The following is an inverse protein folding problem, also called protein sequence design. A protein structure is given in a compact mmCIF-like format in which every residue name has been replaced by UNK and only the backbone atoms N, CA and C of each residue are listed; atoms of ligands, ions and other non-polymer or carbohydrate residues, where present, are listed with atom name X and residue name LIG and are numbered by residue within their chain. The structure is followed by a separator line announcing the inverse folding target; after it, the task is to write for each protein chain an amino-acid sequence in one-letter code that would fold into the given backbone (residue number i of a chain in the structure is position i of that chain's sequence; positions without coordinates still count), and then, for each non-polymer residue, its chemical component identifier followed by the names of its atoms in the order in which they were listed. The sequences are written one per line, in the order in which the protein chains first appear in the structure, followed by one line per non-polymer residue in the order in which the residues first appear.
data_IF_081307938329
#
_entry.id   IF_081307938329
#
_cell.length_a   1.000
_cell.length_b   1.000
_cell.length_c   1.000
_cell.angle_alpha   90.00
_cell.angle_beta   90.00
_cell.angle_gamma   90.00
#
_symmetry.space_group_name_H-M   'P 1'
#
loop_
_entity.id
_entity.type
_entity.pdbx_description
1 polymer ?
#
# COMPACT_ATOMS: atom_id res chain seq x y z
N UNK A 1 -22.02 7.27 12.32
CA UNK A 1 -21.26 6.72 11.04
C UNK A 1 -22.01 7.43 10.02
N UNK A 2 -21.20 7.83 9.00
CA UNK A 2 -21.65 8.57 7.49
C UNK A 2 -21.62 8.00 6.73
N UNK A 3 -22.29 8.57 5.82
CA UNK A 3 -23.08 7.56 4.38
C UNK A 3 -21.72 7.44 3.40
N UNK A 4 -20.32 6.46 3.82
CA UNK A 4 -19.30 6.59 2.74
C UNK A 4 -19.34 5.29 2.13
N UNK A 5 -18.63 5.03 1.58
CA UNK A 5 -18.17 3.85 0.34
C UNK A 5 -16.66 3.77 0.36
N UNK A 6 -16.30 2.43 0.12
CA UNK A 6 -15.08 2.16 -0.30
C UNK A 6 -15.21 1.17 -1.47
N UNK A 7 -14.62 1.81 -2.57
CA UNK A 7 -14.43 1.30 -4.02
C UNK A 7 -12.97 0.75 -4.07
N UNK A 8 -12.75 -0.61 -4.11
CA UNK A 8 -11.23 -0.87 -4.51
C UNK A 8 -11.17 -1.26 -6.06
N UNK A 9 -9.64 -0.84 -6.89
CA UNK A 9 -9.32 -0.23 -7.91
C UNK A 9 -8.33 -1.46 -8.45
N UNK A 10 -8.69 -2.49 -8.98
CA UNK A 10 -7.32 -3.63 -9.45
C UNK A 10 -6.35 -2.63 -10.35
N UNK A 11 -5.25 -2.68 -9.49
CA UNK A 11 -4.31 -1.78 -10.27
C UNK A 11 -3.09 -2.80 -11.21
N UNK A 12 -3.06 -4.38 -10.82
CA UNK A 12 -2.17 -5.65 -11.82
C UNK A 12 -1.73 -6.50 -11.04
N UNK A 13 -0.88 -7.18 -11.46
CA UNK A 13 -0.35 -8.60 -10.25
C UNK A 13 1.04 -8.29 -10.80
N UNK A 14 1.78 -8.61 -9.52
CA UNK A 14 2.99 -8.59 -9.45
C UNK A 14 3.34 -10.50 -9.25
N UNK A 15 5.06 -10.87 -9.74
CA UNK A 15 4.80 -12.16 -9.25
C UNK A 15 6.39 -12.18 -8.59
N UNK A 16 6.35 -12.46 -7.45
CA UNK A 16 7.82 -12.36 -6.73
C UNK A 16 7.97 -13.92 -5.65
N UNK A 17 9.39 -13.94 -5.17
CA UNK A 17 9.54 -15.07 -4.57
C UNK A 17 8.71 -15.07 -3.03
N UNK A 18 8.26 -15.92 -2.80
CA UNK A 18 7.24 -15.73 -1.54
C UNK A 18 8.34 -15.53 -0.37
N UNK A 19 9.43 -15.84 -0.30
CA UNK A 19 10.97 -15.64 0.52
C UNK A 19 10.81 -13.98 1.10
N UNK A 20 10.19 -13.02 -0.04
CA UNK A 20 10.12 -11.68 -0.08
C UNK A 20 8.82 -11.56 0.94
N UNK A 21 8.08 -11.98 1.10
CA UNK A 21 6.69 -11.39 1.40
C UNK A 21 6.39 -12.02 2.99
N UNK A 22 6.72 -13.50 3.41
CA UNK A 22 7.10 -14.36 4.44
C UNK A 22 8.48 -14.66 4.74
N UNK A 23 8.75 -14.51 5.86
CA UNK A 23 10.09 -14.84 6.60
C UNK A 23 10.18 -16.10 6.73
N UNK A 24 11.75 -16.54 6.52
CA UNK A 24 11.77 -18.30 6.35
C UNK A 24 11.21 -19.37 5.51
N UNK A 25 10.28 -18.46 4.55
CA UNK A 25 9.23 -19.46 3.76
C UNK A 25 10.32 -20.23 2.58
N UNK A 26 10.94 -19.86 2.21
CA UNK A 26 12.66 -20.31 1.44
C UNK A 26 13.73 -20.84 2.08
N UNK A 27 13.61 -21.00 3.29
CA UNK A 27 14.98 -21.71 4.14
C UNK A 27 14.71 -22.87 4.33
N UNK A 28 16.12 -23.35 4.10
CA UNK A 28 16.48 -24.64 4.22
C UNK A 28 16.45 -24.64 5.84
N UNK A 29 15.87 -26.13 6.12
CA UNK A 29 15.19 -26.75 7.47
C UNK A 29 16.30 -28.12 7.28
N UNK A 30 16.72 -28.22 8.50
CA UNK A 30 17.10 -30.09 9.44
C UNK A 30 16.04 -30.77 8.50
N UNK A 31 15.36 -30.68 8.13
CA UNK A 31 14.09 -31.93 7.65
C UNK A 31 13.95 -31.36 5.96
N UNK A 32 13.99 -30.30 5.72
CA UNK A 32 14.28 -29.97 4.12
C UNK A 32 15.05 -29.00 3.87
N UNK A 33 16.65 -29.67 3.78
CA UNK A 33 17.89 -28.70 3.02
C UNK A 33 17.34 -27.83 1.96
N UNK A 34 16.75 -28.08 1.28
CA UNK A 34 16.85 -27.32 -0.13
C UNK A 34 14.97 -27.07 -0.48
N UNK A 35 14.79 -26.63 0.29
CA UNK A 35 13.30 -26.07 -0.31
C UNK A 35 12.99 -25.74 -1.90
N UNK A 36 11.91 -25.80 -2.39
CA UNK A 36 11.67 -25.33 -3.73
C UNK A 36 11.53 -23.69 -3.90
N UNK A 37 11.66 -23.13 -3.89
CA UNK A 37 11.23 -21.08 -4.06
C UNK A 37 9.86 -21.43 -4.86
N UNK A 38 8.76 -20.72 -5.02
CA UNK A 38 8.21 -20.26 -5.35
C UNK A 38 7.55 -18.74 -5.68
N UNK A 39 7.36 -18.59 -7.26
CA UNK A 39 6.93 -17.21 -7.19
C UNK A 39 5.62 -17.26 -7.11
N UNK A 40 4.94 -16.46 -6.38
CA UNK A 40 3.69 -16.43 -6.28
C UNK A 40 3.09 -15.14 -6.57
N UNK A 41 1.62 -14.94 -7.05
CA UNK A 41 1.09 -13.48 -7.58
C UNK A 41 0.38 -12.67 -6.45
N UNK A 42 0.58 -11.88 -6.33
CA UNK A 42 0.28 -10.85 -5.52
C UNK A 42 -0.59 -9.36 -6.58
N UNK A 43 -1.09 -8.76 -5.48
CA UNK A 43 -2.28 -8.28 -6.80
C UNK A 43 -1.66 -6.83 -6.12
N UNK A 44 -1.39 -6.04 -6.97
CA UNK A 44 -1.29 -4.13 -6.47
C UNK A 44 -2.71 -3.24 -6.86
N UNK A 45 -2.95 -2.44 -5.78
CA UNK A 45 -4.72 -2.26 -5.80
C UNK A 45 -4.17 -0.92 -5.50
N UNK A 46 -5.64 -0.09 -5.53
CA UNK A 46 -5.62 1.01 -4.66
C UNK A 46 -7.46 1.20 -4.03
N UNK A 47 -7.78 2.38 -3.49
CA UNK A 47 -9.15 2.24 -3.05
C UNK A 47 -9.45 3.52 -3.55
N UNK A 48 -11.10 4.37 -3.60
CA UNK A 48 -11.69 4.94 -3.57
C UNK A 48 -12.01 5.31 -1.85
N UNK A 49 -12.12 6.51 -1.51
CA UNK A 49 -13.20 6.18 -0.03
C UNK A 49 -13.57 7.57 -0.55
N UNK A 50 -15.27 7.08 -0.78
CA UNK A 50 -16.00 8.30 -1.12
C UNK A 50 -16.94 8.76 0.10
N UNK A 51 -17.06 10.02 0.16
CA UNK A 51 -17.47 10.46 1.84
C UNK A 51 -17.77 11.64 2.04
N UNK A 52 -19.01 12.33 2.36
CA UNK A 52 -19.60 13.30 2.75
C UNK A 52 -18.17 14.56 2.46
N UNK A 53 -17.50 14.36 3.15
CA UNK A 53 -16.34 15.30 3.04
C UNK A 53 -15.13 15.56 2.30
N UNK A 54 -15.30 14.47 1.39
CA UNK A 54 -14.23 14.65 0.10
C UNK A 54 -14.09 13.12 -0.49
N UNK A 55 -13.58 13.15 -1.60
CA UNK A 55 -13.30 11.74 -2.25
C UNK A 55 -11.65 11.52 -2.04
N UNK A 56 -11.45 10.42 -0.92
CA UNK A 56 -9.82 10.73 -1.41
C UNK A 56 -9.24 8.96 -1.87
N UNK A 57 -8.48 9.33 -2.76
CA UNK A 57 -8.03 7.68 -2.92
C UNK A 57 -6.45 7.32 -2.26
N UNK A 58 -6.91 5.99 -2.29
CA UNK A 58 -4.98 5.33 -1.20
C UNK A 58 -4.59 4.82 -2.53
N UNK A 59 -3.59 4.85 -2.03
CA UNK A 59 -2.26 4.92 -2.88
C UNK A 59 -2.45 5.32 -4.39
N UNK A 60 -1.92 5.23 -5.38
CA UNK A 60 -1.63 5.47 -6.73
C UNK A 60 -1.01 4.31 -7.82
N UNK A 61 -0.49 2.86 -7.62
CA UNK A 61 -0.10 2.11 -7.77
C UNK A 61 0.97 2.14 -8.64
N UNK A 62 1.21 1.55 -9.36
CA UNK A 62 3.02 1.21 -10.40
C UNK A 62 2.67 2.29 -11.36
N UNK A 63 3.81 2.99 -12.25
CA UNK A 63 4.27 2.99 -13.43
C UNK A 63 3.75 2.46 -14.11
N UNK A 64 3.25 2.73 -15.10
CA UNK A 64 2.64 1.84 -16.65
C UNK A 64 3.56 0.97 -17.53
N UNK A 65 4.94 1.99 -17.09
CA UNK A 65 6.36 1.47 -17.69
C UNK A 65 7.26 0.68 -16.83
N UNK A 66 6.36 0.20 -16.24
CA UNK A 66 7.42 -0.48 -14.79
C UNK A 66 8.22 -1.46 -15.39
N UNK A 67 7.71 -2.19 -16.52
CA UNK A 67 8.32 -3.30 -17.05
C UNK A 67 9.22 -2.62 -18.63
N UNK A 68 9.16 -1.71 -18.94
CA UNK A 68 9.75 -0.87 -20.02
C UNK A 68 11.05 -0.13 -19.35
N UNK A 69 11.73 -0.24 -18.61
CA UNK A 69 12.52 0.03 -17.79
C UNK A 69 12.73 1.09 -16.86
N UNK A 70 11.14 1.51 -16.80
CA UNK A 70 10.60 2.73 -16.04
C UNK A 70 11.47 2.09 -14.04
N UNK A 71 11.29 1.05 -13.74
CA UNK A 71 11.74 0.26 -12.39
C UNK A 71 13.43 -0.49 -12.72
N UNK A 72 14.15 -0.50 -11.71
CA UNK A 72 15.07 -0.59 -12.12
C UNK A 72 15.38 -1.93 -12.42
N UNK A 73 16.39 -2.63 -13.13
CA UNK A 73 16.26 -3.82 -13.56
C UNK A 73 16.16 -4.97 -12.39
N UNK A 74 17.50 -4.75 -11.45
CA UNK A 74 16.92 -6.08 -10.48
C UNK A 74 15.72 -5.60 -9.50
N UNK A 75 15.23 -5.01 -9.35
CA UNK A 75 13.86 -4.23 -8.48
C UNK A 75 13.06 -5.47 -9.24
N UNK A 76 13.18 -4.79 -10.80
CA UNK A 76 11.69 -5.45 -11.86
C UNK A 76 12.19 -7.06 -11.61
N UNK A 77 13.30 -7.50 -11.96
CA UNK A 77 13.70 -9.32 -11.58
C UNK A 77 12.82 -9.75 -10.59
N UNK A 78 13.16 -9.27 -9.18
CA UNK A 78 12.58 -9.41 -7.76
C UNK A 78 11.09 -9.08 -8.00
N UNK A 79 10.58 -8.61 -8.40
CA UNK A 79 9.08 -7.73 -8.33
C UNK A 79 8.58 -7.46 -9.77
N UNK A 80 7.98 -9.04 -10.46
CA UNK A 80 7.71 -8.50 -12.05
C UNK A 80 6.28 -8.34 -11.90
N UNK A 81 5.87 -6.90 -12.55
CA UNK A 81 4.66 -6.59 -12.84
C UNK A 81 4.46 -6.39 -14.04
N UNK A 82 3.52 -8.12 -13.98
CA UNK A 82 3.20 -8.46 -15.68
C UNK A 82 2.93 -7.60 -16.23
N UNK A 83 1.35 -6.79 -15.82
CA UNK A 83 0.50 -5.98 -16.63
C UNK A 83 0.67 -4.89 -16.34
N UNK A 84 1.52 -3.87 -16.03
CA UNK A 84 1.45 -2.36 -15.44
C UNK A 84 0.65 -1.83 -16.59
N UNK A 85 1.48 -1.82 -18.01
CA UNK A 85 0.92 -1.52 -19.03
C UNK A 85 -0.33 -1.66 -19.64
N UNK A 86 -1.06 -2.45 -18.96
CA UNK A 86 -3.02 -2.46 -19.32
C UNK A 86 -3.25 -1.73 -18.20
N UNK A 87 -2.69 -0.97 -17.01
CA UNK A 87 -3.24 -0.19 -15.82
C UNK A 87 -2.51 1.20 -15.95
N UNK A 88 -3.13 2.17 -16.35
CA UNK A 88 -3.02 3.26 -15.99
C UNK A 88 -4.19 4.08 -14.92
N UNK A 89 -3.68 5.10 -14.26
CA UNK A 89 -4.37 5.56 -12.61
C UNK A 89 -5.54 5.88 -13.27
N UNK A 90 -5.89 7.02 -14.26
CA UNK A 90 -6.97 7.10 -14.90
C UNK A 90 -8.37 6.71 -15.51
N UNK A 91 -7.57 5.72 -16.45
CA UNK A 91 -8.36 4.79 -16.80
C UNK A 91 -9.06 3.59 -16.12
N UNK A 92 -8.11 2.91 -14.84
CA UNK A 92 -8.65 2.07 -14.18
C UNK A 92 -9.24 3.04 -12.94
N UNK A 93 -9.98 4.34 -12.75
CA UNK A 93 -10.39 5.01 -11.86
C UNK A 93 -11.82 5.14 -12.81
N UNK A 94 -11.89 5.41 -13.98
CA UNK A 94 -13.04 5.78 -15.21
C UNK A 94 -13.88 4.23 -14.97
N UNK A 95 -12.91 2.95 -15.36
CA UNK A 95 -13.08 1.47 -14.75
C UNK A 95 -14.12 1.61 -13.51
N UNK A 96 -14.01 2.26 -12.58
CA UNK A 96 -15.20 2.28 -11.50
C UNK A 96 -15.79 3.31 -10.92
N UNK A 97 -16.17 4.29 -12.00
CA UNK A 97 -16.91 5.82 -12.07
C UNK A 97 -16.54 6.42 -11.69
N UNK A 98 -15.23 7.17 -11.68
CA UNK A 98 -14.43 8.20 -10.87
C UNK A 98 -13.64 8.82 -12.31
N UNK A 99 -13.55 10.06 -12.00
CA UNK A 99 -12.19 10.59 -12.54
C UNK A 99 -11.63 11.13 -11.56
N UNK A 100 -9.98 11.40 -12.24
CA UNK A 100 -9.07 12.22 -11.40
C UNK A 100 -9.66 13.74 -11.05
N UNK A 101 -10.71 14.04 -11.11
CA UNK A 101 -11.07 15.72 -11.12
C UNK A 101 -12.29 15.45 -9.73
N UNK A 102 -12.19 14.33 -9.96
CA UNK A 102 -13.46 13.99 -8.37
C UNK A 102 -12.33 13.45 -7.15
N UNK A 103 -11.25 13.47 -7.16
CA UNK A 103 -10.25 13.17 -6.14
C UNK A 103 -9.87 14.54 -5.47
N UNK A 104 -10.74 14.55 -4.13
CA UNK A 104 -10.37 15.96 -3.42
C UNK A 104 -8.77 15.54 -2.52
N UNK A 105 -8.14 14.31 -2.11
CA UNK A 105 -7.30 14.02 -1.88
C UNK A 105 -6.57 12.35 -2.28
N UNK A 106 -5.22 12.52 -2.10
CA UNK A 106 -4.63 11.16 -1.77
C UNK A 106 -3.84 10.98 -0.94
N UNK A 107 -3.94 9.97 -0.21
CA UNK A 107 -3.44 9.68 0.69
C UNK A 107 -2.07 8.15 0.62
N UNK A 108 -1.22 8.52 0.77
CA UNK A 108 0.06 7.38 0.15
C UNK A 108 0.27 6.95 1.60
N UNK A 109 -0.48 5.25 1.00
CA UNK A 109 0.25 4.59 2.88
C UNK A 109 1.68 4.48 2.52
N UNK A 110 2.70 4.37 1.56
CA UNK A 110 4.19 4.51 1.91
C UNK A 110 4.50 5.09 0.26
N UNK A 111 5.62 4.94 -0.23
CA UNK A 111 6.29 5.77 -0.93
C UNK A 111 6.75 4.93 -2.09
N UNK A 112 6.83 3.85 -2.30
CA UNK A 112 7.40 2.42 -3.13
C UNK A 112 6.91 2.84 -4.60
N UNK A 113 7.51 2.27 -5.75
CA UNK A 113 7.31 2.18 -6.76
C UNK A 113 5.95 1.63 -7.58
N UNK A 114 5.47 0.75 -6.51
CA UNK A 114 3.60 0.34 -6.52
C UNK A 114 2.81 0.71 -6.25
N UNK A 115 3.47 2.02 -5.40
CA UNK A 115 2.33 2.81 -4.46
C UNK A 115 2.20 4.31 -4.85
N UNK A 116 3.61 4.80 -5.70
CA UNK A 116 3.69 6.28 -5.77
C UNK A 116 3.80 6.52 -7.13
N UNK A 117 3.66 5.38 -8.05
CA UNK A 117 3.65 5.67 -9.47
C UNK A 117 3.03 6.50 -10.42
N UNK A 118 1.69 6.57 -9.47
CA UNK A 118 0.42 7.48 -10.50
C UNK A 118 0.68 9.00 -9.65
N UNK A 119 1.47 9.53 -8.87
CA UNK A 119 1.61 10.66 -8.42
C UNK A 119 1.89 11.43 -9.66
N UNK A 120 2.53 11.01 -10.33
CA UNK A 120 2.51 12.22 -11.97
C UNK A 120 1.12 13.03 -12.17
N UNK A 121 -0.10 12.41 -11.80
CA UNK A 121 -1.51 12.62 -12.17
C UNK A 121 -1.85 14.16 -11.09
N UNK A 122 -1.62 13.87 -9.96
CA UNK A 122 -1.41 15.24 -8.86
C UNK A 122 -0.25 16.69 -9.33
N UNK A 123 0.78 16.23 -9.57
CA UNK A 123 1.72 17.43 -10.02
C UNK A 123 1.16 18.58 -10.17
N UNK A 124 1.45 19.82 -9.75
CA UNK A 124 0.94 21.07 -10.27
C UNK A 124 -0.34 21.48 -9.60
N UNK A 125 -1.29 20.35 -8.91
CA UNK A 125 -2.60 20.60 -8.75
C UNK A 125 -2.53 21.16 -7.08
N UNK A 126 -3.52 21.47 -6.80
CA UNK A 126 -4.15 21.72 -5.50
C UNK A 126 -4.96 20.42 -4.64
N UNK A 127 -4.59 19.81 -5.36
CA UNK A 127 -4.88 17.96 -4.28
C UNK A 127 -4.31 17.44 -3.35
N UNK A 128 -4.20 17.92 -2.21
CA UNK A 128 -3.17 17.25 -1.19
C UNK A 128 -3.22 16.04 -1.10
N UNK A 129 -1.74 15.69 -0.94
CA UNK A 129 -1.35 14.52 -0.95
C UNK A 129 -0.77 14.13 0.50
N UNK A 130 -1.08 13.21 1.39
CA UNK A 130 -0.60 12.89 2.20
C UNK A 130 0.13 11.92 2.75
N UNK A 131 0.46 12.29 3.34
CA UNK A 131 1.90 11.11 3.77
C UNK A 131 2.70 11.49 5.37
N UNK A 132 3.00 10.08 5.88
CA UNK A 132 3.77 10.49 7.06
C UNK A 132 5.17 10.73 7.04
N UNK A 133 5.43 12.19 7.60
CA UNK A 133 6.85 12.62 7.68
C UNK A 133 7.87 12.06 7.64
N UNK A 134 8.11 10.83 9.19
CA UNK A 134 8.79 9.74 8.60
C UNK A 134 9.26 8.94 6.95
N UNK A 135 8.32 8.74 6.28
CA UNK A 135 7.96 8.28 4.94
C UNK A 135 8.69 9.22 3.68
N UNK A 136 8.14 10.68 4.37
CA UNK A 136 8.74 11.26 3.07
C UNK A 136 10.38 11.66 3.63
N UNK A 137 10.70 11.62 4.79
CA UNK A 137 11.98 11.62 5.06
C UNK A 137 13.32 10.60 4.12
N UNK A 138 12.44 9.00 4.36
CA UNK A 138 13.38 7.83 4.14
C UNK A 138 13.35 8.07 2.91
N UNK A 139 11.66 8.41 2.02
CA UNK A 139 11.84 8.16 0.31
C UNK A 139 13.48 9.43 -0.36
N UNK A 140 13.33 10.31 0.21
CA UNK A 140 14.22 11.20 -0.29
C UNK A 140 15.80 11.18 0.01
N UNK A 141 15.69 10.61 1.37
CA UNK A 141 17.04 9.61 1.97
C UNK A 141 17.60 8.59 1.12
N UNK A 142 16.63 7.57 0.31
CA UNK A 142 16.45 6.52 -0.37
C UNK A 142 17.19 7.08 -1.53
N UNK A 143 16.18 8.02 -2.51
CA UNK A 143 15.94 8.11 -3.60
C UNK A 143 17.83 8.98 -4.25
N UNK A 144 18.20 9.45 -2.78
CA UNK A 144 19.24 10.66 -3.35
C UNK A 144 20.45 10.13 -2.43
N UNK A 145 20.33 8.72 -1.84
CA UNK A 145 21.92 7.99 -1.92
C UNK A 145 21.85 6.72 -2.27
N UNK A 146 22.89 6.37 -2.00
CA UNK A 146 23.61 4.42 -1.75
C UNK A 146 23.22 3.91 -1.05
N UNK A 147 22.21 4.30 0.10
CA UNK A 147 21.95 4.01 1.44
C UNK A 147 20.55 3.32 1.42
N UNK A 148 19.88 3.73 1.01
CA UNK A 148 18.27 3.33 1.27
C UNK A 148 17.94 2.03 0.56
N UNK A 149 16.72 2.21 0.71
CA UNK A 149 15.92 1.11 -0.09
C UNK A 149 15.64 1.71 -1.62
N UNK A 150 16.12 0.88 -2.65
CA UNK A 150 16.18 0.73 -4.17
C UNK A 150 14.55 1.00 -4.58
N UNK A 151 13.84 0.81 -4.18
CA UNK A 151 12.18 0.53 -4.37
C UNK A 151 11.44 1.90 -4.17
N UNK A 152 12.45 3.40 -3.89
CA UNK A 152 12.36 4.75 -3.69
C UNK A 152 12.19 5.09 -5.26
N UNK A 153 11.72 5.52 -6.13
CA UNK A 153 11.95 6.49 -7.10
C UNK A 153 11.89 7.81 -7.24
N UNK A 154 12.80 8.78 -7.40
CA UNK A 154 12.59 10.29 -6.98
C UNK A 154 11.31 10.37 -8.16
N UNK A 155 11.69 10.48 -9.57
CA UNK A 155 10.80 10.24 -10.43
C UNK A 155 9.01 10.26 -10.44
N UNK A 156 8.93 9.80 -9.19
CA UNK A 156 7.71 9.33 -8.92
C UNK A 156 6.74 10.25 -7.59
N UNK A 157 7.86 10.67 -6.70
CA UNK A 157 7.36 11.64 -5.97
C UNK A 157 8.56 13.03 -5.61
N UNK A 158 9.27 13.34 -6.47
CA UNK A 158 10.14 14.61 -6.34
C UNK A 158 9.71 15.44 -7.60
N UNK A 159 8.20 16.13 -7.23
CA UNK A 159 7.38 16.34 -7.69
C UNK A 159 6.87 17.73 -7.34
N UNK A 160 6.51 18.50 -8.11
CA UNK A 160 5.60 19.52 -7.39
C UNK A 160 4.64 19.26 -7.03
N UNK A 161 4.22 18.74 -5.95
CA UNK A 161 2.84 17.96 -5.03
C UNK A 161 2.71 18.95 -3.88
N UNK A 162 1.12 18.99 -3.60
CA UNK A 162 0.76 19.87 -2.56
C UNK A 162 0.84 18.74 -1.51
N UNK A 163 2.02 18.90 -0.98
CA UNK A 163 2.21 17.74 0.18
C UNK A 163 1.85 18.06 1.60
N UNK A 164 0.46 17.20 1.91
CA UNK A 164 0.01 17.28 3.48
C UNK A 164 0.18 16.16 4.43
N UNK A 165 1.67 16.61 5.53
CA UNK A 165 2.65 16.00 6.32
C UNK A 165 1.74 15.68 7.52
N UNK A 166 1.47 14.23 7.90
CA UNK A 166 1.38 13.73 8.89
C UNK A 166 2.42 13.50 10.05
N UNK A 167 2.37 13.96 10.85
CA UNK A 167 3.89 14.10 12.27
C UNK A 167 3.17 13.29 14.04
N UNK A 168 1.61 12.68 13.11
CA UNK A 168 1.41 12.00 14.29
C UNK A 168 1.17 10.43 14.27
N UNK A 169 0.77 9.52 15.44
CA UNK A 169 0.73 8.37 15.30
C UNK A 169 -0.43 7.67 14.49
N UNK A 170 -1.74 8.83 14.84
CA UNK A 170 -2.86 9.03 14.49
C UNK A 170 -3.13 10.33 14.06
N UNK A 171 -4.17 9.94 12.98
CA UNK A 171 -4.76 11.96 12.22
C UNK A 171 -5.83 11.47 11.96
N UNK A 172 -7.05 11.99 12.19
CA UNK A 172 -8.18 12.09 11.60
C UNK A 172 -7.99 12.70 9.62
N UNK A 173 -8.57 11.85 9.00
CA UNK A 173 -8.41 12.37 7.62
C UNK A 173 -10.17 13.08 7.46
N UNK A 174 -10.96 12.44 8.21
CA UNK A 174 -12.69 12.74 7.65
C UNK A 174 -13.29 12.23 8.90
N UNK A 175 -14.49 12.84 8.86
CA UNK A 175 -15.18 11.88 9.95
C UNK A 175 -15.36 10.34 10.14
N UNK A 176 -15.28 9.54 11.30
CA UNK A 176 -14.62 8.45 10.71
C UNK A 176 -14.10 7.71 10.27
N UNK A 177 -12.96 8.76 9.75
CA UNK A 177 -11.88 8.59 8.94
C UNK A 177 -10.56 9.04 9.76
N UNK A 178 -9.53 7.73 10.13
CA UNK A 178 -8.89 7.52 10.44
C UNK A 178 -7.36 7.01 9.97
N UNK A 179 -6.08 7.56 10.40
CA UNK A 179 -5.00 7.20 9.56
C UNK A 179 -4.25 6.70 10.84
N UNK A 180 -3.32 5.92 10.55
CA UNK A 180 -2.19 5.62 11.85
C UNK A 180 -1.09 5.28 11.40
N UNK A 181 -0.10 5.51 11.97
CA UNK A 181 1.35 5.43 11.58
C UNK A 181 1.60 3.91 11.58
N UNK A 182 1.63 3.06 11.28
CA UNK A 182 2.33 1.59 11.33
C UNK A 182 3.91 0.94 10.84
N UNK A 183 4.85 1.76 11.60
CA UNK A 183 6.59 1.37 11.04
C UNK A 183 6.47 -0.03 11.31
N UNK A 184 7.14 -0.23 10.16
CA UNK A 184 7.78 -1.78 9.76
C UNK A 184 8.10 -2.39 8.48
N UNK A 185 7.26 -1.93 7.72
CA UNK A 185 7.72 -2.13 5.88
C UNK A 185 8.43 -1.22 5.68
N UNK A 186 8.24 -0.28 5.96
CA UNK A 186 9.15 1.21 6.02
C UNK A 186 8.77 1.96 7.31
N UNK A 187 9.64 2.85 7.39
CA UNK A 187 9.69 3.70 8.43
C UNK A 187 8.37 4.61 8.87
N UNK A 188 7.37 4.73 8.13
CA UNK A 188 6.29 5.61 7.39
C UNK A 188 5.17 5.14 7.20
N UNK A 189 4.70 3.90 7.35
CA UNK A 189 3.91 2.86 6.51
C UNK A 189 2.42 3.89 7.18
N UNK A 190 1.35 3.77 6.76
CA UNK A 190 0.23 4.44 7.06
C UNK A 190 -0.77 3.32 6.57
N UNK A 191 -1.56 2.84 7.88
CA UNK A 191 -3.01 2.29 7.57
C UNK A 191 -4.21 3.18 7.89
N UNK A 192 -5.42 2.75 7.96
CA UNK A 192 -6.42 3.40 7.93
C UNK A 192 -7.55 2.21 8.62
N UNK A 193 -8.32 3.62 9.48
CA UNK A 193 -9.83 2.76 10.05
C UNK A 193 -10.92 3.32 9.15
N UNK A 194 -11.28 2.25 8.39
CA UNK A 194 -12.96 3.94 8.04
C UNK A 194 -14.43 2.93 8.40
N UNK A 195 -14.71 3.82 9.14
CA UNK A 195 -16.34 3.13 9.58
C UNK A 195 -16.98 3.64 8.92
N UNK A 196 -17.55 2.51 8.05
CA UNK A 196 -19.01 2.30 7.71
C UNK A 196 -20.15 2.56 8.21
N UNK A 197 -21.31 2.87 7.54
CA UNK A 197 -22.62 2.74 8.37
C UNK A 197 -23.38 1.05 8.94
N UNK A 198 -22.51 -0.24 8.39
CA UNK A 198 -22.85 -1.35 9.22
C UNK A 198 -21.53 -2.22 9.46
N UNK A 199 -20.38 -1.79 9.28
CA UNK A 199 -19.04 -2.26 9.07
C UNK A 199 -17.89 -1.27 9.26
N UNK A 200 -16.56 -1.74 9.79
CA UNK A 200 -15.26 -1.40 9.52
C UNK A 200 -14.78 -1.53 8.84
N UNK A 201 -13.80 -1.01 7.99
CA UNK A 201 -12.86 -1.60 7.05
C UNK A 201 -11.33 -0.91 7.36
N UNK A 202 -10.55 -2.07 7.73
CA UNK A 202 -9.10 -1.67 8.26
C UNK A 202 -8.24 -1.95 7.26
N UNK A 203 -7.47 -0.79 6.97
CA UNK A 203 -6.34 -1.18 5.60
C UNK A 203 -4.92 -1.00 6.40
N UNK A 204 -4.47 -2.30 6.64
CA UNK A 204 -3.09 -2.54 7.20
C UNK A 204 -1.77 -2.31 5.84
N UNK A 205 -2.27 -2.16 4.86
CA UNK A 205 -1.01 -1.98 3.74
C UNK A 205 -0.21 -3.33 3.69
N UNK A 206 1.04 -2.43 3.22
CA UNK A 206 2.19 -3.28 3.46
C UNK A 206 2.66 -3.74 5.29
N UNK A 207 2.49 -3.33 5.91
CA UNK A 207 2.43 -3.62 7.17
C UNK A 207 2.28 -5.57 6.75
N UNK A 208 0.80 -5.61 6.40
CA UNK A 208 0.66 -6.82 6.17
C UNK A 208 0.49 -6.95 4.81
N UNK A 209 1.55 -7.79 4.23
CA UNK A 209 1.41 -7.75 2.68
C UNK A 209 0.68 -9.23 2.54
N UNK A 210 0.63 -9.95 2.85
CA UNK A 210 -0.37 -11.34 2.79
C UNK A 210 -0.73 -11.53 4.07
N UNK A 211 -1.92 -12.55 3.87
CA UNK A 211 -2.49 -13.37 4.86
C UNK A 211 -1.63 -14.08 5.93
N UNK A 212 -0.93 -14.35 5.96
CA UNK A 212 -0.13 -15.50 6.36
C UNK A 212 1.01 -14.31 7.49
N UNK A 213 1.47 -12.96 7.23
CA UNK A 213 1.65 -12.11 8.17
C UNK A 213 0.65 -11.54 8.86
N UNK A 214 -0.56 -11.74 9.03
CA UNK A 214 -1.19 -11.24 9.82
C UNK A 214 -2.37 -12.42 10.90
N UNK A 215 -2.18 -13.50 9.62
CA UNK A 215 -3.06 -15.04 10.51
C UNK A 215 -1.80 -16.01 11.46
N UNK A 216 -0.70 -15.92 10.98
CA UNK A 216 0.29 -16.43 11.78
C UNK A 216 1.24 -15.73 12.60
N UNK A 217 1.46 -14.18 12.20
CA UNK A 217 2.07 -13.51 12.87
C UNK A 217 3.62 -13.54 12.18
N UNK A 218 3.96 -13.89 11.34
CA UNK A 218 5.61 -14.29 10.37
C UNK A 218 5.26 -12.87 9.69
N UNK A 219 6.98 -12.05 10.01
CA UNK A 219 7.51 -10.88 9.52
C UNK A 219 7.56 -11.18 7.95
N UNK A 220 7.54 -10.03 7.83
CA UNK A 220 7.76 -9.90 6.21
C UNK A 220 9.26 -10.19 5.72
N UNK A 221 9.26 -10.54 4.90
CA UNK A 221 10.94 -11.12 4.64
C UNK A 221 12.19 -10.49 4.08
N UNK A 222 13.60 -10.72 3.95
CA UNK A 222 14.64 -9.84 3.87
C UNK A 222 13.97 -8.89 2.83
N UNK A 223 14.37 -7.48 2.63
CA UNK A 223 14.36 -6.18 1.61
C UNK A 223 12.84 -5.81 1.30
N UNK A 224 11.79 -6.11 1.97
CA UNK A 224 10.34 -5.56 2.80
C UNK A 224 10.59 -5.52 4.11
N UNK A 225 11.27 -5.84 4.84
CA UNK A 225 11.12 -5.14 6.34
C UNK A 225 12.28 -4.07 6.66
N UNK A 226 11.85 -3.04 6.94
CA UNK A 226 12.94 -2.04 7.51
C UNK A 226 13.03 -2.36 8.89
N UNK A 227 11.94 -2.81 9.79
CA UNK A 227 12.49 -3.20 10.62
C UNK A 227 11.22 -4.18 11.95
N UNK A 228 11.86 -5.02 12.22
CA UNK A 228 11.17 -6.10 13.02
C UNK A 228 10.41 -5.99 14.09
N UNK A 229 10.96 -5.35 14.78
CA UNK A 229 10.60 -4.60 16.61
C UNK A 229 9.15 -3.61 16.06
N UNK A 230 9.61 -3.04 15.41
CA UNK A 230 8.49 -1.67 14.99
C UNK A 230 7.24 -2.84 14.20
N UNK A 231 7.05 -3.45 13.13
CA UNK A 231 6.32 -4.07 12.26
C UNK A 231 5.68 -5.09 13.58
N UNK A 232 6.12 -5.80 14.56
CA UNK A 232 5.21 -6.66 15.72
C UNK A 232 4.68 -5.07 16.29
N UNK A 233 4.93 -3.91 16.33
CA UNK A 233 4.31 -2.98 17.59
C UNK A 233 3.38 -2.85 16.51
N UNK A 234 3.36 -2.32 15.07
CA UNK A 234 2.72 -2.07 14.42
C UNK A 234 1.31 -3.24 14.14
N UNK A 235 1.77 -4.31 14.10
CA UNK A 235 0.43 -5.70 13.88
C UNK A 235 -0.25 -5.19 15.00
N UNK A 236 0.21 -5.51 15.97
CA UNK A 236 -0.50 -5.77 17.46
C UNK A 236 -1.65 -4.37 17.44
N UNK A 237 -1.44 -2.77 16.76
CA UNK A 237 -2.00 -1.95 16.45
C UNK A 237 -2.97 -2.29 15.39
N UNK A 238 -2.90 -2.77 14.47
CA UNK A 238 -3.65 -3.48 13.55
C UNK A 238 -5.08 -4.41 14.30
N UNK A 239 -4.79 -5.91 14.76
CA UNK A 239 -4.90 -6.33 15.86
C UNK A 239 -5.84 -5.99 16.59
N UNK A 240 -5.66 -4.96 17.44
CA UNK A 240 -6.39 -3.93 18.49
C UNK A 240 -7.22 -3.43 18.19
N UNK A 241 -7.42 -3.00 16.58
CA UNK A 241 -8.40 -2.04 16.42
C UNK A 241 -9.25 -3.15 15.50
N UNK A 242 -8.88 -4.20 15.22
CA UNK A 242 -10.00 -5.57 14.83
C UNK A 242 -10.63 -5.81 15.58
N UNK A 243 -10.14 -5.95 17.00
CA UNK A 243 -10.55 -6.54 18.12
C UNK A 243 -11.93 -5.55 18.99
N UNK A 244 -11.40 -4.45 18.61
CA UNK A 244 -12.89 -3.42 19.25
C UNK A 244 -13.61 -2.87 18.13
N UNK A 245 -13.27 -3.18 16.70
CA UNK A 245 -14.50 -2.74 15.68
C UNK A 245 -14.96 -4.24 15.15
N UNK A 246 -14.55 -5.05 14.88
CA UNK A 246 -14.44 -6.35 14.18
C UNK A 246 -14.47 -6.40 13.16
N UNK A 247 -13.90 -5.12 12.43
CA UNK A 247 -13.79 -4.79 11.54
C UNK A 247 -13.08 -5.50 10.01
N UNK A 248 -13.01 -5.54 8.87
CA UNK A 248 -12.31 -6.21 8.09
C UNK A 248 -11.34 -5.63 7.69
N UNK A 249 -10.24 -6.12 7.67
CA UNK A 249 -8.69 -6.02 7.06
C UNK A 249 -8.15 -6.52 5.93
N UNK A 250 -7.76 -5.07 4.98
CA UNK A 250 -7.79 -5.63 3.89
C UNK A 250 -5.94 -5.39 3.67
N UNK A 251 -5.17 -6.42 3.63
CA UNK A 251 -3.45 -6.87 3.35
C UNK A 251 -2.99 -6.15 2.18
N UNK A 252 -1.96 -5.61 2.40
CA UNK A 252 -1.19 -4.51 1.24
C UNK A 252 -1.01 -5.97 -0.33
N UNK A 253 -1.08 -6.96 -0.35
CA UNK A 253 -0.55 -7.97 -1.82
C UNK A 253 -1.24 -8.76 -2.30
N UNK A 254 -2.20 -9.26 -1.33
CA UNK A 254 -2.95 -10.43 -0.79
C UNK A 254 -3.81 -10.62 -2.07
N UNK A 255 -4.17 -11.53 -2.77
CA UNK A 255 -4.99 -11.73 -3.92
C UNK A 255 -6.52 -12.12 -3.62
N UNK A 256 -6.19 -13.54 -2.58
CA UNK A 256 -7.69 -14.02 -2.45
C UNK A 256 -8.21 -12.86 -1.71
N UNK A 257 -7.32 -12.01 -0.44
CA UNK A 257 -8.07 -11.66 0.18
C UNK A 257 -8.86 -10.06 -0.35
N UNK A 258 -7.98 -9.66 -1.53
CA UNK A 258 -8.67 -8.69 -2.39
C UNK A 258 -9.93 -9.17 -2.91
N UNK A 259 -9.68 -10.31 -3.76
CA UNK A 259 -10.99 -10.52 -4.35
C UNK A 259 -12.25 -11.11 -3.22
N UNK A 260 -11.90 -11.44 -2.29
CA UNK A 260 -12.79 -11.85 -1.43
C UNK A 260 -13.93 -10.59 -1.03
N UNK A 261 -13.37 -9.04 -0.68
CA UNK A 261 -14.23 -7.92 -0.82
C UNK A 261 -14.56 -7.31 -2.52
N UNK A 262 -14.48 -7.96 -3.67
CA UNK A 262 -15.01 -7.72 -4.60
C UNK A 262 -15.07 -6.33 -5.16
N UNK A 263 -15.81 -5.36 -5.38
CA UNK A 263 -16.25 -4.22 -5.67
C UNK A 263 -15.76 -3.03 -4.50
N UNK A 264 -15.83 -3.60 -3.38
CA UNK A 264 -15.24 -3.35 -2.24
C UNK A 264 -16.66 -2.99 -0.93
N UNK A 265 -16.64 -2.17 0.07
CA UNK A 265 -18.11 -1.73 1.01
C UNK A 265 -18.92 -0.49 0.65
N UNK A 266 -20.23 -0.55 1.15
CA UNK A 266 -21.37 -0.31 0.97
C UNK A 266 -21.57 0.15 -0.67
N UNK A 267 -21.17 -0.22 -1.74
CA UNK A 267 -21.15 0.18 -3.58
C UNK A 267 -22.36 0.04 -4.00
#
# INVERSE_FOLDING_TARGET
MVDATVRLVDRGRVFADEGYVVDGAAMGTASNPNPDHERVEFVVWNAVVDHPEGTFLWDTGSHPEAGDGYWPDPLYQAFEHVDAAEHDLESDLDAVGYDLSDIDGVVMSHLHLDHAGGLRHFEGTDVPVYVHEEELKFAYYSAKTTEGSIAYLASDFDRDLNWEVIHRHRHTLAEDVELYHLPGHTPGVLGARIDLPNETVLVAGDECYVDANYTEEVPLGPGLLWSERDWFESLETVKELERRTGGDVLYGHDLERFESFGDGWNV
#
